data_IF_513707160364
#
_entry.id   IF_513707160364
#
_cell.length_a   1.000
_cell.length_b   1.000
_cell.length_c   1.000
_cell.angle_alpha   90.00
_cell.angle_beta   90.00
_cell.angle_gamma   90.00
#
_symmetry.space_group_name_H-M   'P 1'
#
loop_
_entity.id
_entity.type
_entity.pdbx_description
1 polymer ?
#
# COMPACT_ATOMS: atom_id res chain seq x y z
N UNK A 1 -0.53 9.31 -12.04
CA UNK A 1 -1.37 9.21 -10.70
C UNK A 1 -0.66 9.44 -9.42
N UNK A 2 -0.14 10.36 -8.99
CA UNK A 2 0.39 10.82 -7.42
C UNK A 2 0.46 10.12 -6.41
N UNK A 3 -0.59 10.12 -6.00
CA UNK A 3 -1.25 9.47 -4.66
C UNK A 3 -2.97 8.86 -5.52
N UNK A 4 -2.45 7.35 -4.32
CA UNK A 4 -3.36 6.52 -4.87
C UNK A 4 -4.79 6.85 -3.60
N UNK A 5 -6.42 7.32 -3.89
CA UNK A 5 -7.05 7.67 -2.30
C UNK A 5 -7.92 6.29 -2.63
N UNK A 6 -7.89 5.72 -3.45
CA UNK A 6 -9.66 4.70 -3.17
C UNK A 6 -8.96 3.77 -4.82
N UNK A 7 -9.70 2.46 -4.63
CA UNK A 7 -9.92 1.40 -5.83
C UNK A 7 -11.38 0.73 -5.59
N UNK A 8 -12.26 0.91 -6.86
CA UNK A 8 -13.44 0.48 -6.32
C UNK A 8 -14.18 -0.31 -7.15
N UNK A 9 -15.13 -0.91 -7.36
CA UNK A 9 -15.80 -1.54 -8.48
C UNK A 9 -17.27 -1.00 -8.27
N UNK A 10 -17.31 -0.10 -9.97
CA UNK A 10 -18.94 0.80 -9.90
C UNK A 10 -20.07 -0.40 -10.55
N UNK A 11 -20.77 -1.08 -9.92
CA UNK A 11 -21.75 -1.86 -10.17
C UNK A 11 -20.88 -3.13 -10.23
N UNK A 12 -21.31 -3.89 -11.00
CA UNK A 12 -20.63 -4.91 -12.12
C UNK A 12 -20.01 -5.31 -12.71
N UNK A 13 -19.80 -4.45 -13.29
CA UNK A 13 -18.79 -3.88 -14.38
C UNK A 13 -17.78 -3.60 -14.61
N UNK A 14 -17.29 -2.47 -13.65
CA UNK A 14 -16.11 -2.02 -14.25
C UNK A 14 -15.46 -1.23 -13.13
N UNK A 15 -14.12 -1.85 -12.93
CA UNK A 15 -13.06 -1.33 -11.74
C UNK A 15 -12.65 -0.10 -11.93
N UNK A 16 -12.43 1.07 -10.76
CA UNK A 16 -11.71 2.53 -11.23
C UNK A 16 -10.82 2.58 -10.05
N UNK A 17 -9.82 3.63 -10.26
CA UNK A 17 -8.79 3.70 -9.42
C UNK A 17 -9.13 5.48 -9.08
N UNK A 18 -8.98 6.01 -7.91
CA UNK A 18 -9.49 7.33 -7.46
C UNK A 18 -8.16 8.15 -6.88
N UNK A 19 -8.12 9.34 -7.75
CA UNK A 19 -6.45 10.05 -6.80
C UNK A 19 -6.30 11.09 -7.47
N UNK A 20 -4.86 11.26 -6.71
CA UNK A 20 -4.80 12.92 -7.28
C UNK A 20 -3.77 12.51 -8.24
N UNK A 21 -3.78 13.86 -9.43
CA UNK A 21 -2.49 13.58 -10.86
C UNK A 21 -2.43 15.22 -10.96
N UNK A 22 -1.50 15.58 -11.62
CA UNK A 22 -1.06 16.65 -12.35
C UNK A 22 -2.01 16.79 -13.36
N UNK A 23 -2.84 17.76 -13.55
CA UNK A 23 -2.91 18.51 -14.63
C UNK A 23 -2.27 18.84 -15.64
N UNK A 24 -2.40 19.53 -16.63
CA UNK A 24 -1.55 20.53 -18.07
C UNK A 24 -1.04 21.67 -17.28
N UNK A 25 -1.38 22.53 -15.91
CA UNK A 25 -1.01 23.39 -15.70
C UNK A 25 -0.81 23.24 -14.41
N UNK A 26 -0.62 21.95 -14.01
CA UNK A 26 0.96 21.63 -12.52
C UNK A 26 0.14 21.97 -11.38
N UNK A 27 -1.58 21.91 -11.53
CA UNK A 27 -2.32 21.49 -10.63
C UNK A 27 -2.51 20.35 -10.10
N UNK A 28 -2.25 20.38 -8.71
CA UNK A 28 -3.39 18.74 -8.08
C UNK A 28 -4.62 18.51 -7.98
N UNK A 29 -5.37 17.48 -9.00
CA UNK A 29 -6.33 17.48 -9.32
C UNK A 29 -7.46 16.30 -8.73
N UNK A 30 -8.25 16.15 -8.32
CA UNK A 30 -8.99 14.82 -8.69
C UNK A 30 -9.19 14.03 -9.41
N UNK A 31 -8.41 12.92 -9.85
CA UNK A 31 -9.14 12.26 -10.91
C UNK A 31 -9.72 10.83 -11.20
N UNK A 32 -10.20 10.23 -11.93
CA UNK A 32 -10.99 9.12 -11.92
C UNK A 32 -10.42 8.20 -13.02
N UNK A 33 -9.79 7.01 -12.76
CA UNK A 33 -9.04 6.33 -14.24
C UNK A 33 -10.24 5.07 -13.96
N UNK A 34 -10.44 4.40 -15.52
CA UNK A 34 -11.20 2.61 -15.67
C UNK A 34 -9.52 2.02 -15.40
N UNK A 35 -9.54 0.68 -14.87
CA UNK A 35 -8.59 -0.09 -14.72
C UNK A 35 -8.76 -1.23 -15.22
N UNK A 36 -8.19 -2.33 -15.26
CA UNK A 36 -7.71 -3.85 -15.63
C UNK A 36 -8.58 -4.45 -13.84
N UNK A 37 -9.35 -5.35 -13.73
CA UNK A 37 -9.52 -5.57 -12.86
C UNK A 37 -8.16 -6.71 -11.97
N UNK A 38 -6.91 -7.07 -12.79
CA UNK A 38 -5.65 -7.15 -12.76
C UNK A 38 -4.92 -6.50 -11.90
N UNK A 39 -5.21 -5.32 -12.54
CA UNK A 39 -4.40 -4.15 -11.38
C UNK A 39 -4.84 -3.73 -10.01
N UNK A 40 -6.09 -4.21 -9.85
CA UNK A 40 -6.69 -3.84 -8.09
C UNK A 40 -6.05 -4.21 -7.34
N UNK A 41 -5.43 -5.06 -7.13
CA UNK A 41 -4.07 -5.62 -5.64
C UNK A 41 -2.92 -4.56 -6.66
N UNK A 42 -2.39 -4.59 -7.33
CA UNK A 42 -1.19 -3.08 -7.40
C UNK A 42 -2.36 -1.86 -7.05
N UNK A 43 -3.37 -1.56 -7.53
CA UNK A 43 -3.86 -0.40 -6.87
C UNK A 43 -3.72 0.18 -5.10
N UNK A 44 -4.38 -1.32 -4.91
CA UNK A 44 -4.37 -1.35 -3.62
C UNK A 44 -3.27 -1.50 -2.55
N UNK A 45 -2.13 -2.00 -3.00
CA UNK A 45 -1.03 -1.55 -2.12
C UNK A 45 0.28 -0.37 -2.61
N UNK A 46 -0.20 0.25 -3.70
CA UNK A 46 0.21 1.34 -4.05
C UNK A 46 -0.59 2.60 -3.45
N UNK A 47 -1.49 2.57 -2.65
CA UNK A 47 -2.54 3.11 -1.73
C UNK A 47 -1.77 2.61 -0.32
N UNK A 48 -1.31 2.09 0.00
CA UNK A 48 -0.79 1.53 1.44
C UNK A 48 0.48 2.45 1.04
N UNK A 49 0.89 2.80 2.14
CA UNK A 49 1.90 3.81 2.38
C UNK A 49 3.22 2.83 2.93
N UNK A 50 3.89 2.69 1.86
CA UNK A 50 5.43 2.21 2.22
C UNK A 50 6.20 2.79 3.28
N UNK A 51 6.48 2.31 4.69
CA UNK A 51 7.01 3.11 5.71
C UNK A 51 8.32 2.59 6.03
N UNK A 52 9.24 3.19 6.17
CA UNK A 52 10.92 2.39 6.57
C UNK A 52 11.66 2.71 7.86
N UNK A 53 12.23 1.48 8.56
CA UNK A 53 12.46 1.65 9.18
C UNK A 53 13.88 1.31 9.45
N UNK A 54 14.61 1.01 10.90
CA UNK A 54 16.15 0.83 10.98
C UNK A 54 15.74 -0.52 11.50
N UNK A 55 16.12 -1.94 11.35
CA UNK A 55 16.30 -3.20 11.94
C UNK A 55 17.56 -3.03 13.11
N UNK A 56 16.58 -3.25 14.39
CA UNK A 56 17.60 -3.28 15.59
C UNK A 56 18.67 -4.64 15.87
N UNK A 57 18.57 -5.34 14.77
CA UNK A 57 19.52 -6.84 14.91
C UNK A 57 20.40 -6.44 13.75
N UNK A 58 20.07 -5.96 12.88
CA UNK A 58 20.90 -6.17 11.47
C UNK A 58 21.45 -4.53 11.36
N UNK A 59 20.55 -3.69 11.66
CA UNK A 59 20.70 -2.24 11.06
C UNK A 59 20.62 -1.79 9.93
N UNK A 60 20.09 -2.63 9.41
CA UNK A 60 19.75 -2.29 8.09
C UNK A 60 18.60 -1.64 7.63
N UNK A 61 18.00 -0.54 6.90
CA UNK A 61 16.82 -0.17 6.22
C UNK A 61 15.79 -1.36 5.77
N UNK A 62 14.80 -1.05 6.49
CA UNK A 62 13.57 -1.96 5.69
C UNK A 62 12.32 -1.57 5.04
N UNK A 63 11.34 -1.80 4.39
CA UNK A 63 10.01 -1.33 4.26
C UNK A 63 9.31 -2.42 4.71
N UNK A 64 8.54 -1.50 4.87
CA UNK A 64 6.89 -2.20 5.42
C UNK A 64 5.93 -1.46 5.36
N UNK A 65 4.13 -2.38 5.06
CA UNK A 65 3.16 -1.77 5.20
C UNK A 65 3.02 -1.29 6.66
N UNK A 66 2.71 0.14 6.49
CA UNK A 66 2.19 0.73 8.40
C UNK A 66 0.78 -0.64 8.43
N UNK A 67 0.33 -0.37 7.19
CA UNK A 67 -1.48 -1.24 8.18
C UNK A 67 -1.31 -2.52 8.36
N UNK A 68 -0.10 -3.46 8.23
CA UNK A 68 -0.09 -4.66 8.33
C UNK A 68 0.71 -5.14 9.75
N UNK A 69 0.75 -3.87 10.81
CA UNK A 69 1.09 -3.79 11.86
C UNK A 69 0.84 -3.23 13.05
N UNK A 70 0.14 -3.19 14.05
CA UNK A 70 -0.57 -2.33 15.29
C UNK A 70 0.28 -1.09 15.81
N UNK A 71 1.64 -1.96 15.50
CA UNK A 71 2.61 -1.26 15.93
C UNK A 71 3.77 -1.10 14.88
N UNK A 72 5.21 0.11 14.71
CA UNK A 72 6.03 0.10 14.44
C UNK A 72 6.83 -1.08 14.18
N UNK A 73 7.00 -1.97 13.52
CA UNK A 73 7.99 -3.05 13.72
C UNK A 73 9.35 -2.84 14.03
N UNK A 74 10.24 -3.50 15.20
CA UNK A 74 11.59 -3.18 15.34
C UNK A 74 12.35 -3.50 14.44
N UNK A 75 12.08 -5.03 13.99
CA UNK A 75 12.91 -6.09 13.31
C UNK A 75 12.64 -6.11 11.64
N UNK A 76 13.68 -6.42 11.14
CA UNK A 76 13.34 -7.25 9.68
C UNK A 76 13.29 -8.25 8.80
N UNK A 77 12.24 -8.67 8.52
CA UNK A 77 11.11 -9.97 7.84
C UNK A 77 12.96 -11.15 7.41
N UNK A 78 14.05 -10.60 7.53
CA UNK A 78 14.95 -11.13 7.24
C UNK A 78 15.34 -11.93 8.77
N UNK A 79 15.29 -10.52 9.35
CA UNK A 79 15.95 -11.37 11.16
C UNK A 79 14.93 -12.08 11.74
N UNK A 80 13.68 -11.32 11.46
CA UNK A 80 12.76 -12.61 12.38
C UNK A 80 11.20 -12.17 10.99
N UNK A 81 11.12 -13.57 10.28
CA UNK A 81 10.57 -14.09 9.45
C UNK A 81 9.45 -14.40 9.72
N UNK A 82 8.89 -14.61 11.01
CA UNK A 82 7.56 -14.45 11.59
C UNK A 82 7.48 -13.09 12.61
N UNK A 83 7.28 -12.47 11.57
CA UNK A 83 6.25 -10.86 12.36
C UNK A 83 5.00 -10.68 12.54
N UNK A 84 4.62 -11.87 11.90
CA UNK A 84 2.64 -11.99 12.29
C UNK A 84 2.82 -12.49 13.13
N UNK A 85 2.77 -12.56 14.26
CA UNK A 85 2.63 -13.39 15.74
C UNK A 85 1.82 -14.34 15.45
N UNK A 86 2.12 -15.47 15.70
CA UNK A 86 0.44 -16.74 16.03
C UNK A 86 -0.34 -16.81 15.38
N UNK A 87 -0.51 -17.38 14.52
CA UNK A 87 -1.88 -17.65 13.57
C UNK A 87 -2.29 -18.74 13.80
N UNK A 88 -2.16 -19.39 15.66
CA UNK A 88 -2.56 -20.55 15.77
C UNK A 88 -4.28 -20.16 16.63
N UNK A 89 -4.57 -19.86 15.80
CA UNK A 89 -6.12 -19.92 15.75
C UNK A 89 -6.66 -20.99 14.75
N UNK A 90 -6.24 -22.23 14.37
CA UNK A 90 -7.33 -23.18 13.77
C UNK A 90 -6.81 -24.63 14.68
#
# INVERSE_FOLDING_TARGET
>A
MKTIIGVSKKHNSIWRVYGYDYNEDDNLVLVTKKINPLLVWFYKLKKKRLHNNICEICYKEFRFYKGRFDKMPDECFDCNPDQFGDDSVY
#
